data_IF_231203603076
#
_entry.id   IF_231203603076
#
_cell.length_a   1.000
_cell.length_b   1.000
_cell.length_c   1.000
_cell.angle_alpha   90.00
_cell.angle_beta   90.00
_cell.angle_gamma   90.00
#
_symmetry.space_group_name_H-M   'P 1'
#
loop_
_entity.id
_entity.type
_entity.pdbx_description
1 polymer ?
#
# COMPACT_ATOMS: atom_id res chain seq x y z
N UNK A 1 5.90 -30.07 -8.23
CA UNK A 1 6.49 -29.71 -9.79
C UNK A 1 5.53 -30.03 -11.23
N UNK A 2 5.83 -28.68 -11.72
CA UNK A 2 5.09 -28.48 -13.29
C UNK A 2 3.69 -27.85 -13.19
N UNK A 3 3.91 -26.23 -12.99
CA UNK A 3 3.41 -25.58 -14.04
C UNK A 3 3.68 -24.19 -14.53
N UNK A 4 4.66 -24.48 -15.33
CA UNK A 4 5.78 -23.72 -16.24
C UNK A 4 5.78 -24.05 -17.25
N UNK A 5 4.44 -24.15 -18.42
CA UNK A 5 4.46 -23.93 -19.57
C UNK A 5 3.22 -23.22 -20.14
N UNK A 6 3.55 -21.81 -20.17
CA UNK A 6 2.37 -21.19 -21.26
C UNK A 6 3.41 -20.48 -21.85
N UNK A 7 3.87 -21.16 -23.24
CA UNK A 7 4.72 -20.35 -24.50
C UNK A 7 3.91 -19.42 -25.15
N UNK A 8 4.07 -18.45 -24.78
CA UNK A 8 3.28 -16.89 -26.11
C UNK A 8 4.70 -16.16 -26.41
N UNK A 9 4.33 -15.40 -27.41
CA UNK A 9 5.56 -14.53 -28.33
C UNK A 9 4.61 -13.48 -28.33
N UNK A 10 4.04 -12.85 -26.65
CA UNK A 10 3.70 -11.59 -26.68
C UNK A 10 4.74 -10.83 -25.19
N UNK A 11 5.90 -10.03 -26.50
CA UNK A 11 6.68 -9.48 -25.08
C UNK A 11 6.24 -8.31 -24.45
N UNK A 12 5.61 -8.85 -23.79
CA UNK A 12 5.33 -7.58 -22.55
C UNK A 12 6.41 -6.61 -22.07
N UNK A 13 6.32 -5.34 -22.81
CA UNK A 13 7.26 -4.62 -22.23
C UNK A 13 7.87 -4.73 -20.83
N UNK A 14 8.85 -5.34 -20.39
CA UNK A 14 9.45 -4.57 -19.24
C UNK A 14 9.12 -3.73 -18.71
N UNK A 15 8.30 -3.46 -17.74
CA UNK A 15 8.52 -2.05 -16.73
C UNK A 15 9.24 -1.23 -16.59
N UNK A 16 9.84 -0.15 -17.37
CA UNK A 16 10.79 0.67 -16.92
C UNK A 16 10.38 1.74 -16.07
N UNK A 17 10.58 1.73 -14.96
CA UNK A 17 10.14 2.99 -13.86
C UNK A 17 11.00 4.54 -13.93
N UNK A 18 11.94 3.74 -14.98
CA UNK A 18 13.04 5.53 -15.12
C UNK A 18 12.42 6.09 -16.07
N UNK A 19 11.43 5.76 -16.60
CA UNK A 19 10.69 6.49 -18.07
C UNK A 19 10.01 7.54 -18.08
N UNK A 20 8.85 6.28 -17.38
CA UNK A 20 7.31 7.11 -16.35
C UNK A 20 7.24 6.20 -15.42
N UNK A 21 7.57 6.50 -14.04
CA UNK A 21 7.27 5.85 -12.78
C UNK A 21 5.69 5.84 -12.69
N UNK A 22 4.87 7.17 -13.10
CA UNK A 22 3.27 6.42 -12.95
C UNK A 22 2.36 5.67 -13.73
N UNK A 23 2.76 5.48 -15.00
CA UNK A 23 2.36 4.72 -16.03
C UNK A 23 3.18 3.35 -15.71
N UNK A 24 4.09 3.38 -15.26
CA UNK A 24 4.46 1.70 -14.76
C UNK A 24 4.18 1.56 -13.49
N UNK A 25 3.43 2.24 -12.43
CA UNK A 25 2.82 1.61 -11.78
C UNK A 25 1.91 1.26 -11.81
N UNK A 26 1.07 1.89 -12.42
CA UNK A 26 -0.47 1.80 -13.23
C UNK A 26 -0.32 0.34 -13.69
N UNK A 27 0.67 0.44 -14.91
CA UNK A 27 0.73 -0.76 -15.72
C UNK A 27 0.87 -2.13 -14.61
N UNK A 28 2.22 -2.27 -13.98
CA UNK A 28 2.23 -3.20 -12.88
C UNK A 28 0.97 -2.87 -12.14
N UNK A 29 0.42 -2.85 -11.41
CA UNK A 29 -0.50 -2.56 -9.96
C UNK A 29 -2.21 -2.94 -10.38
N UNK A 30 -2.48 -1.95 -11.88
CA UNK A 30 -3.81 -2.11 -12.05
C UNK A 30 -3.91 -3.16 -13.41
N UNK A 31 -2.95 -2.79 -14.18
CA UNK A 31 -3.21 -3.69 -15.66
C UNK A 31 -2.89 -5.30 -15.56
N UNK A 32 -1.67 -5.41 -15.08
CA UNK A 32 -1.21 -6.69 -15.03
C UNK A 32 -1.70 -7.56 -13.44
N UNK A 33 -2.26 -7.03 -12.58
CA UNK A 33 -2.62 -8.00 -11.26
C UNK A 33 -4.40 -7.32 -11.08
N UNK A 34 -4.96 -6.27 -11.31
CA UNK A 34 -6.34 -6.45 -10.57
C UNK A 34 -7.46 -6.20 -11.81
N UNK A 35 -6.53 -5.83 -13.28
CA UNK A 35 -8.28 -5.73 -14.59
C UNK A 35 -8.37 -6.95 -14.59
N UNK A 36 -7.65 -7.56 -14.52
CA UNK A 36 -8.36 -9.33 -14.75
C UNK A 36 -9.56 -9.87 -14.16
N UNK A 37 -9.48 -8.93 -12.63
CA UNK A 37 -10.06 -9.42 -11.54
C UNK A 37 -11.49 -8.60 -11.71
N UNK A 38 -11.20 -7.11 -12.05
CA UNK A 38 -12.08 -6.20 -12.07
C UNK A 38 -12.92 -6.92 -13.16
N UNK A 39 -12.41 -7.02 -14.48
CA UNK A 39 -12.97 -7.01 -15.54
C UNK A 39 -14.07 -8.56 -15.53
N UNK A 40 -13.88 -9.37 -14.57
CA UNK A 40 -14.89 -10.53 -14.16
C UNK A 40 -15.98 -10.07 -13.11
N UNK A 41 -15.78 -8.90 -13.14
CA UNK A 41 -16.85 -8.14 -11.97
C UNK A 41 -16.22 -8.22 -10.60
N UNK A 42 -15.30 -7.86 -10.07
CA UNK A 42 -14.77 -8.49 -8.82
C UNK A 42 -15.19 -6.70 -8.80
N UNK A 43 -15.91 -6.47 -7.38
CA UNK A 43 -16.25 -4.86 -6.85
C UNK A 43 -16.78 -5.25 -5.52
N UNK A 44 -15.96 -4.47 -4.61
CA UNK A 44 -14.87 -3.51 -5.38
C UNK A 44 -13.75 -4.29 -5.55
N UNK A 45 -12.94 -3.58 -6.37
CA UNK A 45 -11.45 -3.75 -6.19
C UNK A 45 -11.10 -4.34 -5.69
N UNK A 46 -9.92 -5.08 -5.07
CA UNK A 46 -9.41 -6.00 -3.91
C UNK A 46 -7.44 -5.56 -4.17
N UNK A 47 -7.05 -5.11 -3.40
CA UNK A 47 -5.90 -4.56 -3.12
C UNK A 47 -5.02 -5.62 -4.10
N UNK A 48 -3.63 -4.92 -4.86
CA UNK A 48 -3.27 -5.78 -5.79
C UNK A 48 -2.01 -6.62 -5.41
N UNK A 49 -1.66 -6.04 -3.82
CA UNK A 49 -0.38 -7.12 -3.15
C UNK A 49 -0.79 -6.63 -1.89
N UNK A 50 -0.54 -7.30 -0.73
CA UNK A 50 -0.88 -7.17 0.29
C UNK A 50 -2.63 -7.99 0.44
N UNK A 51 -2.90 -8.37 0.10
CA UNK A 51 -4.32 -9.15 -0.61
C UNK A 51 -5.12 -9.43 0.83
N UNK A 52 -4.49 -10.41 1.48
CA UNK A 52 -5.28 -11.35 2.30
C UNK A 52 -4.77 -10.34 3.93
N UNK A 53 -5.74 -9.69 4.26
CA UNK A 53 -6.23 -8.94 5.42
C UNK A 53 -6.04 -10.18 6.95
N UNK A 54 -5.47 -9.64 7.68
CA UNK A 54 -5.63 -10.61 8.96
C UNK A 54 -6.32 -10.22 10.04
N UNK A 55 -6.42 -8.45 9.93
CA UNK A 55 -7.00 -7.49 11.02
C UNK A 55 -6.60 -6.20 10.92
N UNK A 56 -7.33 -5.44 11.99
CA UNK A 56 -6.70 -4.11 12.19
C UNK A 56 -6.64 -3.53 13.81
N UNK A 57 -5.70 -2.89 13.67
CA UNK A 57 -5.85 -2.21 15.72
C UNK A 57 -5.91 -0.79 15.50
N UNK A 58 -7.07 -0.50 16.97
CA UNK A 58 -6.21 0.88 16.85
C UNK A 58 -5.21 1.07 17.70
N UNK A 59 -4.41 1.86 17.99
CA UNK A 59 -3.38 2.20 18.95
C UNK A 59 -2.72 3.44 18.93
N UNK A 60 -1.85 4.02 19.89
CA UNK A 60 -1.41 5.21 19.93
C UNK A 60 0.38 4.52 19.01
N UNK A 61 0.53 5.50 18.47
CA UNK A 61 2.14 5.67 18.04
C UNK A 61 2.84 6.96 18.83
N UNK A 62 3.60 6.58 19.90
CA UNK A 62 4.62 8.09 20.23
C UNK A 62 5.84 7.80 19.90
N UNK A 63 6.58 8.56 19.74
CA UNK A 63 7.91 9.03 19.57
C UNK A 63 8.30 9.17 20.82
N UNK A 64 9.85 8.35 20.72
CA UNK A 64 10.60 7.99 22.29
C UNK A 64 11.00 9.30 21.90
N UNK A 65 10.69 9.63 23.52
CA UNK A 65 11.55 11.15 24.06
C UNK A 65 12.86 11.14 24.15
N UNK A 66 13.89 10.04 24.06
CA UNK A 66 15.04 9.68 24.06
C UNK A 66 16.11 8.97 22.63
N UNK A 67 14.92 10.14 21.43
CA UNK A 67 15.01 9.47 19.85
C UNK A 67 16.87 10.03 19.44
N UNK A 68 17.80 9.57 19.65
CA UNK A 68 18.96 10.28 19.06
C UNK A 68 18.81 11.32 18.01
N UNK A 69 19.51 12.11 18.16
CA UNK A 69 19.70 13.71 16.64
C UNK A 69 19.38 13.18 15.57
N UNK A 70 20.33 12.41 15.13
CA UNK A 70 20.39 12.05 13.56
C UNK A 70 19.31 11.27 13.06
N UNK A 71 18.03 11.11 13.77
CA UNK A 71 16.78 10.24 13.51
C UNK A 71 15.50 11.11 13.61
N UNK A 72 16.02 12.68 14.34
CA UNK A 72 14.80 13.59 14.56
C UNK A 72 14.86 13.94 13.65
N UNK A 73 14.19 13.41 12.39
CA UNK A 73 13.76 14.27 11.45
C UNK A 73 12.36 13.93 10.64
N UNK A 74 11.63 15.30 10.22
CA UNK A 74 10.17 15.49 10.13
C UNK A 74 9.41 14.81 11.02
N UNK A 75 8.38 13.35 10.87
CA UNK A 75 7.85 13.46 12.00
C UNK A 75 8.09 12.99 12.94
N UNK A 76 9.10 12.42 13.00
CA UNK A 76 10.33 11.99 13.96
C UNK A 76 11.05 12.90 15.33
N UNK A 77 10.80 14.69 14.67
CA UNK A 77 11.30 15.73 15.72
C UNK A 77 10.85 16.15 16.65
N UNK A 78 9.24 15.53 16.62
CA UNK A 78 8.62 15.80 17.96
C UNK A 78 7.91 14.49 18.78
N UNK A 79 9.80 15.12 19.27
CA UNK A 79 9.53 13.92 20.90
C UNK A 79 8.23 14.21 21.59
N UNK A 80 8.51 12.91 21.96
CA UNK A 80 6.65 12.58 22.94
C UNK A 80 5.67 12.71 22.78
N UNK A 81 5.96 13.22 21.51
CA UNK A 81 4.27 13.23 20.97
C UNK A 81 3.84 12.11 20.36
N UNK A 82 2.26 11.71 20.49
CA UNK A 82 1.55 10.71 20.55
C UNK A 82 0.73 11.02 19.45
N UNK A 83 0.39 10.04 18.89
CA UNK A 83 -1.00 9.71 17.21
C UNK A 83 -2.13 9.02 17.46
N UNK A 84 -2.56 9.32 17.64
CA UNK A 84 -3.72 8.08 17.14
C UNK A 84 -3.85 7.48 15.78
N UNK A 85 -3.76 6.39 16.12
CA UNK A 85 -2.86 5.19 14.99
C UNK A 85 -4.29 3.79 14.32
N UNK A 86 -4.09 3.89 13.15
CA UNK A 86 -4.51 2.52 12.91
C UNK A 86 -3.75 1.22 12.21
N UNK A 87 -3.69 0.24 12.86
CA UNK A 87 -2.64 -0.80 12.11
C UNK A 87 -3.51 -2.04 11.85
N UNK A 88 -3.07 -2.01 10.68
CA UNK A 88 -3.28 -3.04 9.53
C UNK A 88 -2.59 -4.25 9.24
N UNK A 89 -2.66 -5.37 9.45
CA UNK A 89 -2.14 -6.44 9.47
C UNK A 89 -2.45 -7.46 8.24
N UNK A 90 -1.67 -8.15 7.50
CA UNK A 90 -2.15 -8.67 6.11
C UNK A 90 -1.02 -9.74 5.63
N UNK A 91 -0.91 -10.47 4.91
CA UNK A 91 -0.34 -11.71 4.16
C UNK A 91 -0.17 -11.50 2.07
N UNK A 92 1.14 -11.54 1.71
CA UNK A 92 0.79 -11.00 -0.02
C UNK A 92 0.70 -12.43 -0.56
N UNK A 93 -0.32 -12.99 0.12
CA UNK A 93 -0.78 -14.08 -0.44
C UNK A 93 -2.50 -13.96 -0.92
N UNK A 94 -3.25 -15.11 -1.46
CA UNK A 94 -4.60 -15.19 -2.09
C UNK A 94 -5.11 -15.61 -0.46
N UNK A 95 -6.50 -14.97 -0.13
CA UNK A 95 -7.22 -15.82 0.86
C UNK A 95 -7.47 -16.99 1.44
N UNK A 96 -7.04 -17.90 0.10
CA UNK A 96 -7.40 -19.12 0.47
C UNK A 96 -6.01 -19.85 0.48
N UNK A 97 -4.99 -19.09 0.30
CA UNK A 97 -3.53 -19.93 0.72
C UNK A 97 -3.13 -19.39 2.23
N UNK A 98 -2.40 -20.49 2.81
CA UNK A 98 -1.71 -20.02 3.48
C UNK A 98 -1.00 -18.97 4.13
N UNK A 99 -0.46 -18.71 5.36
CA UNK A 99 0.46 -17.55 5.06
C UNK A 99 1.98 -18.11 5.58
N UNK A 100 2.10 -19.10 6.13
CA UNK A 100 3.37 -19.76 5.90
C UNK A 100 4.39 -19.52 4.85
N UNK A 101 5.47 -19.28 5.01
CA UNK A 101 6.57 -18.52 3.83
C UNK A 101 6.16 -17.45 3.10
N UNK A 102 4.81 -17.38 3.18
CA UNK A 102 4.51 -15.46 2.59
C UNK A 102 5.11 -14.43 3.72
N UNK A 103 5.04 -13.52 2.58
CA UNK A 103 5.41 -12.03 3.04
C UNK A 103 4.57 -11.19 4.02
N UNK A 104 4.78 -11.15 5.25
CA UNK A 104 3.84 -10.30 6.17
C UNK A 104 4.00 -8.64 5.61
N UNK A 105 2.95 -7.97 5.56
CA UNK A 105 2.61 -6.37 5.99
C UNK A 105 1.61 -5.68 6.94
N UNK A 106 2.62 -5.04 7.70
CA UNK A 106 2.36 -4.11 8.53
C UNK A 106 1.93 -2.37 8.29
N UNK A 107 0.44 -2.53 7.49
CA UNK A 107 0.48 -0.64 7.52
C UNK A 107 0.17 0.25 8.59
N UNK A 108 0.70 1.30 8.94
CA UNK A 108 0.75 1.72 9.95
C UNK A 108 0.08 3.34 9.48
N UNK A 109 -0.84 3.67 10.00
CA UNK A 109 -1.79 4.92 9.70
C UNK A 109 -1.66 5.81 10.66
N UNK A 110 -1.04 6.90 10.88
CA UNK A 110 -1.23 7.96 11.61
C UNK A 110 -1.66 8.72 11.56
N UNK A 111 -3.30 9.62 12.38
CA UNK A 111 -3.53 10.88 12.33
C UNK A 111 -3.06 11.99 12.85
N UNK A 112 -3.53 12.96 12.84
CA UNK A 112 -3.39 14.14 13.21
C UNK A 112 -2.21 15.33 13.38
N UNK A 113 -1.45 14.35 12.52
CA UNK A 113 0.17 15.08 11.86
C UNK A 113 -0.02 15.80 11.48
N UNK A 114 0.74 17.13 11.82
CA UNK A 114 0.68 18.57 11.46
C UNK A 114 1.77 18.71 10.25
N UNK A 115 2.01 20.02 9.33
CA UNK A 115 2.44 20.03 8.28
C UNK A 115 0.93 20.43 7.07
N UNK A 116 1.38 21.01 5.89
CA UNK A 116 0.47 21.27 4.89
C UNK A 116 0.85 20.15 3.89
N UNK A 117 -0.69 19.59 3.43
CA UNK A 117 -0.37 18.38 2.12
C UNK A 117 -0.56 19.38 1.00
N UNK A 118 0.27 18.54 0.26
CA UNK A 118 0.41 19.19 -1.49
C UNK A 118 -1.13 18.67 -2.04
N UNK A 119 -2.26 18.37 -1.62
CA UNK A 119 -3.31 18.14 -2.29
C UNK A 119 -4.31 18.58 -1.60
N UNK A 120 -5.32 18.90 -1.79
CA UNK A 120 -6.88 19.88 -1.31
C UNK A 120 -7.59 19.21 -0.68
N UNK A 121 -7.56 18.12 -0.37
CA UNK A 121 -9.11 17.12 0.37
C UNK A 121 -8.43 16.16 1.01
N UNK A 122 -9.10 15.99 2.17
CA UNK A 122 -9.12 14.79 3.20
C UNK A 122 -8.53 15.15 4.29
N UNK A 123 -8.92 14.70 5.54
CA UNK A 123 -8.12 14.17 6.41
C UNK A 123 -6.75 13.55 6.49
N UNK A 124 -5.91 14.66 7.82
CA UNK A 124 -4.58 14.36 8.04
C UNK A 124 -4.41 12.92 8.15
N UNK A 125 -3.34 12.48 7.28
CA UNK A 125 -2.99 10.45 7.28
C UNK A 125 -1.25 10.67 6.84
N UNK A 126 -0.65 10.12 7.48
CA UNK A 126 0.86 9.46 7.41
C UNK A 126 0.81 8.18 7.26
N UNK A 127 1.08 7.22 6.00
CA UNK A 127 0.75 6.10 6.40
C UNK A 127 2.38 5.27 6.19
N UNK A 128 2.57 4.41 7.09
CA UNK A 128 3.84 4.01 7.03
C UNK A 128 3.40 2.65 6.78
N UNK A 129 4.11 1.99 5.50
CA UNK A 129 4.15 0.93 4.96
C UNK A 129 5.63 0.30 5.47
N UNK A 130 5.44 -1.00 6.43
CA UNK A 130 6.43 -1.91 6.65
C UNK A 130 6.07 -3.11 5.83
N UNK A 131 6.87 -3.39 4.92
CA UNK A 131 7.43 -4.79 4.76
C UNK A 131 8.57 -5.32 4.52
N UNK A 132 8.68 -6.14 5.11
CA UNK A 132 10.33 -6.72 5.93
C UNK A 132 11.53 -5.68 5.86
N UNK A 133 11.09 -5.06 6.71
CA UNK A 133 12.49 -3.69 7.30
C UNK A 133 12.88 -3.00 5.74
N UNK A 134 11.67 -2.40 5.38
CA UNK A 134 12.27 -0.37 4.28
C UNK A 134 10.13 0.25 4.54
N UNK A 135 11.20 1.37 5.45
CA UNK A 135 9.53 1.92 5.89
C UNK A 135 9.12 2.85 4.49
N UNK A 136 8.04 2.06 3.68
CA UNK A 136 7.29 3.44 2.84
C UNK A 136 6.19 4.31 3.13
N UNK A 137 6.64 5.70 3.47
CA UNK A 137 5.71 5.88 3.08
C UNK A 137 4.51 6.42 1.94
N UNK A 138 3.61 6.05 2.05
CA UNK A 138 2.59 6.22 0.75
C UNK A 138 1.39 6.72 0.69
N UNK A 139 1.53 8.15 0.02
CA UNK A 139 0.33 8.90 0.38
C UNK A 139 -0.90 7.94 -0.14
N UNK A 140 -1.68 8.09 0.39
CA UNK A 140 -3.31 7.20 0.29
C UNK A 140 -3.63 7.09 -1.15
N UNK A 141 -3.80 5.73 -1.89
CA UNK A 141 -4.81 5.71 -2.80
C UNK A 141 -6.23 4.97 -2.47
N UNK A 142 -7.18 6.04 -2.18
CA UNK A 142 -8.65 5.17 -2.09
C UNK A 142 -9.65 6.03 -2.27
N UNK A 143 -9.61 6.30 -3.88
CA UNK A 143 -10.58 6.28 -4.66
C UNK A 143 -10.68 5.69 -5.69
N UNK A 144 -10.85 4.24 -6.28
CA UNK A 144 -10.81 3.48 -7.61
C UNK A 144 -11.98 3.21 -8.07
N UNK A 145 -13.03 2.98 -7.08
CA UNK A 145 -14.24 2.25 -7.02
C UNK A 145 -15.56 3.39 -7.24
N UNK A 146 -15.28 5.02 -7.06
CA UNK A 146 -16.89 5.74 -7.28
C UNK A 146 -16.93 6.58 -8.60
N UNK A 147 -15.61 6.51 -9.64
CA UNK A 147 -16.09 7.05 -10.64
C UNK A 147 -15.23 6.12 -12.06
N UNK A 148 -16.28 5.14 -12.00
CA UNK A 148 -16.02 4.81 -13.99
C UNK A 148 -17.17 5.20 -14.40
N UNK A 149 -17.73 5.86 -15.71
CA UNK A 149 -18.63 6.35 -15.69
C UNK A 149 -19.48 4.95 -16.30
N UNK A 150 -20.74 4.55 -16.76
CA UNK A 150 -21.25 3.38 -17.57
C UNK A 150 -21.20 3.67 -18.66
N UNK A 151 -20.25 3.15 -19.33
CA UNK A 151 -20.25 2.93 -20.56
C UNK A 151 -21.34 2.16 -21.35
N UNK A 152 -22.06 2.96 -21.88
CA UNK A 152 -23.04 2.28 -22.89
C UNK A 152 -22.52 2.20 -24.49
#
# INVERSE_FOLDING_TARGET
MDHLKSDSPNNSPCVDCTKDPIESLKAMFVDMVQAGRIRKGQCPAMRPVFLKPHGIAAAEFKIRDDLPEKFRIGLFSNLGKSYPTWVRFSSDTTPTNTDFKSTLGIGIKLFDVEGEKYSATLMRVHLISLCRILMHFLSTLQKICVNLPKLV
#
